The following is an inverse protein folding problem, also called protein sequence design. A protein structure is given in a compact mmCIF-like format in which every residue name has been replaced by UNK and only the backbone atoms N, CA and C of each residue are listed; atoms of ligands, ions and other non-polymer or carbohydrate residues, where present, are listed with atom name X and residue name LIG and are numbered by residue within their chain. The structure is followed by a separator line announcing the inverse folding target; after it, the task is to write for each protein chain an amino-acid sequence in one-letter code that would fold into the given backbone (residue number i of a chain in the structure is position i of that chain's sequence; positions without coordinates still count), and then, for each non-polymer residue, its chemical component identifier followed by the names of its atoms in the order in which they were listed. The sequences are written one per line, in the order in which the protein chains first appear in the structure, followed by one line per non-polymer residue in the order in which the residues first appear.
data_IF_996402695706
#
_entry.id   IF_996402695706
#
_cell.length_a   1.000
_cell.length_b   1.000
_cell.length_c   1.000
_cell.angle_alpha   90.00
_cell.angle_beta   90.00
_cell.angle_gamma   90.00
#
_symmetry.space_group_name_H-M   'P 1'
#
loop_
_entity.id
_entity.type
_entity.pdbx_description
1 polymer ?
#
# COMPACT_ATOMS: atom_id res chain seq x y z
N UNK A 1 -48.21 17.94 -49.95
CA UNK A 1 -49.32 17.40 -50.49
C UNK A 1 -48.86 15.73 -50.33
N UNK A 2 -50.18 15.16 -49.58
CA UNK A 2 -50.58 15.24 -48.51
C UNK A 2 -50.38 14.12 -47.42
N UNK A 3 -50.99 14.97 -46.20
CA UNK A 3 -51.77 14.34 -45.18
C UNK A 3 -52.05 13.35 -44.58
N UNK A 4 -52.37 12.41 -43.64
CA UNK A 4 -53.12 12.42 -42.36
C UNK A 4 -52.74 10.93 -41.62
N UNK A 5 -53.26 10.92 -40.61
CA UNK A 5 -53.97 11.24 -39.61
C UNK A 5 -53.60 10.21 -38.18
N UNK A 6 -52.87 10.83 -36.60
CA UNK A 6 -53.88 10.63 -35.83
C UNK A 6 -54.85 9.47 -35.92
N UNK A 7 -54.18 8.87 -34.18
CA UNK A 7 -55.47 8.29 -33.16
C UNK A 7 -54.38 8.01 -31.80
N UNK A 8 -55.15 8.99 -30.92
CA UNK A 8 -54.86 8.75 -29.53
C UNK A 8 -55.40 7.40 -28.82
N UNK A 9 -55.06 6.95 -28.23
CA UNK A 9 -55.67 5.92 -27.24
C UNK A 9 -55.16 5.77 -25.75
N UNK A 10 -55.68 6.87 -24.80
CA UNK A 10 -55.54 7.10 -23.13
C UNK A 10 -55.96 5.40 -22.93
N UNK A 11 -55.57 4.83 -21.96
CA UNK A 11 -55.75 4.08 -20.96
C UNK A 11 -55.49 4.53 -19.82
N UNK A 12 -55.81 5.02 -18.74
CA UNK A 12 -56.12 5.20 -17.21
C UNK A 12 -55.82 3.59 -17.06
N UNK A 13 -54.93 2.97 -16.05
CA UNK A 13 -55.35 2.03 -15.24
C UNK A 13 -54.53 2.98 -13.55
N UNK A 14 -55.06 2.87 -13.25
CA UNK A 14 -54.78 3.49 -11.34
C UNK A 14 -54.55 2.10 -11.14
N UNK A 15 -53.18 1.67 -10.43
CA UNK A 15 -52.58 0.71 -9.62
C UNK A 15 -51.85 0.83 -8.77
N UNK A 16 -52.45 1.34 -7.17
CA UNK A 16 -51.57 1.67 -6.31
C UNK A 16 -50.91 0.43 -6.03
N UNK A 17 -49.41 0.40 -6.44
CA UNK A 17 -48.44 -0.63 -5.79
C UNK A 17 -47.69 -0.16 -5.52
N UNK A 18 -48.06 -0.56 -4.04
CA UNK A 18 -47.27 -0.53 -2.72
C UNK A 18 -45.42 -0.52 -2.88
N UNK A 19 -44.19 0.46 -2.97
CA UNK A 19 -42.66 0.29 -3.55
C UNK A 19 -42.79 -0.34 -1.94
N UNK A 20 -42.39 -1.51 -1.75
CA UNK A 20 -41.61 -2.15 -0.78
C UNK A 20 -40.37 -2.40 -1.49
N UNK A 21 -39.54 -1.27 -0.68
CA UNK A 21 -38.59 -1.65 -0.60
C UNK A 21 -37.79 -3.43 -0.46
N UNK A 22 -37.05 -3.82 -0.99
CA UNK A 22 -36.21 -5.20 -0.72
C UNK A 22 -35.23 -4.58 0.37
N UNK A 23 -35.85 -4.80 1.87
CA UNK A 23 -35.00 -5.61 3.06
C UNK A 23 -34.74 -6.34 2.66
N UNK A 24 -33.85 -6.41 2.01
CA UNK A 24 -32.85 -8.02 1.59
C UNK A 24 -32.06 -8.57 3.32
N UNK A 25 -32.78 -9.49 3.82
CA UNK A 25 -31.82 -9.36 4.91
C UNK A 25 -30.33 -9.99 4.27
N UNK A 26 -29.37 -9.13 4.48
CA UNK A 26 -28.03 -9.39 3.88
C UNK A 26 -27.80 -10.29 5.36
N UNK A 27 -27.94 -11.65 5.04
CA UNK A 27 -27.15 -12.77 5.93
C UNK A 27 -25.82 -12.40 5.85
N UNK A 28 -24.95 -12.06 6.34
CA UNK A 28 -23.23 -12.43 6.36
C UNK A 28 -23.53 -13.96 5.87
N UNK A 29 -23.04 -14.27 4.30
CA UNK A 29 -22.45 -15.45 4.42
C UNK A 29 -20.71 -15.16 3.54
N UNK A 30 -20.14 -15.07 4.49
CA UNK A 30 -18.56 -15.14 4.36
C UNK A 30 -18.48 -16.46 3.29
N UNK A 31 -18.12 -15.87 1.67
CA UNK A 31 -18.06 -17.06 0.75
C UNK A 31 -16.84 -17.69 0.97
N UNK A 32 -16.07 -17.46 1.75
CA UNK A 32 -14.72 -18.10 2.07
C UNK A 32 -14.99 -19.61 2.84
N UNK A 33 -14.03 -20.61 2.06
CA UNK A 33 -13.82 -21.82 2.35
C UNK A 33 -13.13 -21.55 3.84
N UNK A 34 -13.01 -22.97 4.47
CA UNK A 34 -12.26 -23.20 6.00
C UNK A 34 -10.61 -23.16 5.34
N UNK A 35 -10.18 -23.11 4.21
CA UNK A 35 -9.23 -23.33 3.82
C UNK A 35 -8.40 -21.97 3.18
N UNK A 36 -9.77 -21.11 3.36
CA UNK A 36 -9.06 -19.52 2.35
C UNK A 36 -8.85 -18.84 3.49
N UNK A 37 -7.66 -17.96 3.23
CA UNK A 37 -7.65 -16.97 4.38
C UNK A 37 -7.89 -15.53 3.83
N UNK A 38 -7.68 -14.47 4.37
CA UNK A 38 -8.40 -12.87 4.38
C UNK A 38 -6.91 -12.11 4.85
N UNK A 39 -6.10 -11.10 4.42
CA UNK A 39 -5.47 -10.25 4.50
C UNK A 39 -6.14 -8.87 3.94
N UNK A 40 -6.03 -8.26 5.12
CA UNK A 40 -6.87 -6.83 5.12
C UNK A 40 -5.98 -5.78 5.23
N UNK A 41 -5.21 -4.58 4.48
CA UNK A 41 -4.57 -3.88 3.93
C UNK A 41 -4.85 -2.85 5.00
N UNK A 42 -3.84 -1.85 5.56
CA UNK A 42 -3.92 -1.19 6.16
C UNK A 42 -4.22 0.25 5.23
N UNK A 43 -4.88 0.68 5.00
CA UNK A 43 -5.07 2.04 4.25
C UNK A 43 -5.41 2.88 4.83
N UNK A 44 -5.57 4.59 4.53
CA UNK A 44 -5.82 5.84 4.64
C UNK A 44 -6.98 6.54 4.26
N UNK A 45 -8.14 6.88 4.92
CA UNK A 45 -9.17 7.57 4.76
C UNK A 45 -8.97 8.78 4.15
N UNK A 46 -9.81 9.86 3.85
CA UNK A 46 -9.91 11.22 4.17
C UNK A 46 -11.49 11.51 4.22
N UNK A 47 -11.05 12.82 4.69
CA UNK A 47 -12.62 13.62 4.21
C UNK A 47 -12.93 14.75 3.45
N UNK A 48 -13.87 14.42 2.87
CA UNK A 48 -14.22 15.77 2.00
C UNK A 48 -15.21 16.79 2.74
N UNK A 49 -14.52 17.31 2.70
CA UNK A 49 -14.85 18.79 3.37
C UNK A 49 -16.43 19.49 3.10
N UNK A 50 -16.35 19.45 1.72
CA UNK A 50 -17.45 20.01 1.50
C UNK A 50 -18.88 19.20 1.55
N UNK A 51 -18.53 17.75 1.64
CA UNK A 51 -20.04 17.09 2.50
C UNK A 51 -20.43 16.61 3.89
N UNK A 52 -18.77 16.70 4.62
CA UNK A 52 -18.74 16.81 5.78
C UNK A 52 -18.15 15.04 5.97
N UNK A 53 -18.13 14.23 4.94
CA UNK A 53 -18.23 12.38 4.74
C UNK A 53 -16.41 12.78 4.91
N UNK A 54 -16.87 10.92 5.31
CA UNK A 54 -15.34 10.58 5.22
C UNK A 54 -15.35 9.45 4.42
N UNK A 55 -14.42 9.37 3.45
CA UNK A 55 -14.06 8.28 2.62
C UNK A 55 -13.17 7.05 3.00
N UNK A 56 -13.31 5.96 3.56
CA UNK A 56 -12.62 4.67 3.91
C UNK A 56 -12.69 3.87 3.25
N UNK A 57 -11.26 4.07 2.61
CA UNK A 57 -10.72 3.20 1.59
C UNK A 57 -10.66 1.34 2.33
N UNK A 58 -11.51 0.42 1.51
CA UNK A 58 -11.58 -1.06 2.36
C UNK A 58 -10.55 -1.71 1.07
N UNK A 59 -9.44 -2.17 1.56
CA UNK A 59 -8.73 -2.89 0.36
C UNK A 59 -8.15 -4.70 1.06
N UNK A 60 -8.33 -5.40 0.77
CA UNK A 60 -7.65 -6.64 1.16
C UNK A 60 -7.56 -7.76 0.01
N UNK A 61 -7.24 -9.18 0.45
CA UNK A 61 -6.74 -9.68 -0.53
C UNK A 61 -6.97 -11.23 0.51
N UNK A 62 -7.87 -12.25 -0.81
CA UNK A 62 -8.27 -13.27 -0.40
C UNK A 62 -7.29 -14.72 -1.13
N UNK A 63 -6.81 -15.46 -0.47
CA UNK A 63 -6.47 -17.00 -0.90
C UNK A 63 -6.82 -17.92 -0.29
N UNK A 64 -6.21 -19.05 -0.78
CA UNK A 64 -5.75 -20.41 -0.54
C UNK A 64 -4.27 -20.63 -0.31
N UNK A 65 -3.85 -21.01 1.38
CA UNK A 65 -2.09 -21.24 0.82
C UNK A 65 -2.12 -22.87 0.37
N UNK A 66 -0.82 -22.57 -0.69
CA UNK A 66 -0.50 -23.45 -1.37
C UNK A 66 0.32 -24.22 -0.74
N UNK A 67 0.71 -25.96 -0.44
CA UNK A 67 1.97 -26.38 -0.39
C UNK A 67 2.78 -26.79 -1.44
N UNK A 68 2.77 -26.32 -2.43
CA UNK A 68 3.16 -27.11 -3.59
C UNK A 68 4.72 -27.00 -3.43
N UNK A 69 5.06 -28.74 -2.60
CA UNK A 69 6.36 -29.16 -3.10
C UNK A 69 7.62 -29.14 -4.23
N UNK A 70 6.69 -29.46 -5.16
CA UNK A 70 7.50 -28.92 -6.48
C UNK A 70 7.72 -27.08 -6.76
N UNK A 71 7.04 -26.72 -6.56
CA UNK A 71 7.46 -25.29 -6.82
C UNK A 71 7.99 -24.78 -6.18
N UNK A 72 8.35 -24.85 -4.39
CA UNK A 72 9.34 -24.79 -3.56
C UNK A 72 10.82 -25.03 -3.97
N UNK A 73 10.46 -27.04 -4.77
CA UNK A 73 11.82 -27.06 -5.04
C UNK A 73 12.75 -26.24 -5.81
N UNK A 74 11.73 -26.05 -7.03
CA UNK A 74 12.55 -25.41 -8.47
C UNK A 74 12.29 -23.77 -7.72
N UNK A 75 12.05 -23.20 -6.76
CA UNK A 75 11.98 -21.98 -6.41
C UNK A 75 13.77 -22.27 -5.08
N UNK A 76 13.75 -22.95 -4.69
CA UNK A 76 15.37 -23.37 -3.84
C UNK A 76 16.52 -23.45 -5.08
N UNK A 77 15.71 -24.49 -6.05
CA UNK A 77 16.74 -24.92 -7.25
C UNK A 77 17.51 -23.43 -7.99
N UNK A 78 16.40 -22.40 -8.14
CA UNK A 78 16.72 -21.46 -8.86
C UNK A 78 17.89 -20.86 -7.61
N UNK A 79 17.53 -20.42 -6.37
CA UNK A 79 18.73 -19.81 -5.57
C UNK A 79 19.80 -20.17 -5.58
N UNK A 80 19.41 -21.52 -5.30
CA UNK A 80 20.93 -22.32 -5.42
C UNK A 80 22.09 -21.67 -7.08
N UNK A 81 21.57 -22.72 -8.46
CA UNK A 81 22.25 -22.52 -9.18
C UNK A 81 22.51 -21.32 -9.90
N UNK A 82 21.32 -20.41 -10.02
CA UNK A 82 21.62 -18.52 -9.87
C UNK A 82 22.13 -17.21 -8.96
N UNK A 83 21.73 -17.77 -8.17
CA UNK A 83 22.43 -16.72 -7.04
C UNK A 83 23.57 -16.89 -5.81
N UNK A 84 23.80 -18.74 -5.85
CA UNK A 84 24.54 -19.23 -5.22
C UNK A 84 24.13 -19.22 -3.56
N UNK A 85 22.88 -19.07 -3.21
CA UNK A 85 22.58 -18.75 -2.04
C UNK A 85 21.53 -20.24 -1.64
N UNK A 86 22.14 -21.09 -0.85
CA UNK A 86 21.67 -22.42 -0.43
C UNK A 86 21.07 -22.20 1.02
N UNK A 87 19.61 -22.08 1.60
CA UNK A 87 19.08 -22.13 2.66
C UNK A 87 19.28 -22.80 3.93
N UNK A 88 19.72 -22.62 4.66
CA UNK A 88 20.21 -22.98 5.92
C UNK A 88 19.09 -23.62 6.79
N UNK A 89 19.45 -24.11 7.98
CA UNK A 89 18.23 -24.74 9.06
C UNK A 89 17.72 -23.56 9.79
N UNK A 90 18.49 -22.39 9.88
CA UNK A 90 17.97 -21.23 10.36
C UNK A 90 17.72 -20.29 9.54
N UNK A 91 17.99 -20.16 8.18
CA UNK A 91 16.99 -19.28 7.28
C UNK A 91 15.82 -19.99 6.65
N UNK A 92 15.76 -21.58 6.65
CA UNK A 92 14.43 -22.40 5.95
C UNK A 92 13.02 -21.58 6.13
N UNK A 93 13.21 -21.60 7.50
CA UNK A 93 11.42 -21.04 7.99
C UNK A 93 11.09 -19.83 7.38
N UNK A 94 12.32 -18.87 7.26
CA UNK A 94 11.65 -17.51 6.96
C UNK A 94 11.41 -17.80 5.64
N UNK A 95 12.26 -18.81 3.97
CA UNK A 95 11.69 -19.05 2.98
C UNK A 95 10.95 -19.15 3.23
N UNK A 96 10.61 -20.38 3.63
CA UNK A 96 8.80 -20.91 3.74
C UNK A 96 7.89 -20.26 4.09
N UNK A 97 7.99 -19.65 5.30
CA UNK A 97 6.72 -18.58 5.09
C UNK A 97 6.59 -17.60 4.13
N UNK A 98 7.57 -17.26 3.57
CA UNK A 98 7.48 -15.44 2.78
C UNK A 98 7.22 -16.38 0.62
N UNK A 99 7.92 -17.55 0.85
CA UNK A 99 7.60 -18.25 0.02
C UNK A 99 5.73 -18.93 -0.46
N UNK A 100 5.20 -19.65 0.60
CA UNK A 100 4.24 -20.01 0.89
C UNK A 100 3.13 -18.68 0.30
N UNK A 101 3.50 -17.74 1.46
CA UNK A 101 2.63 -16.59 0.50
C UNK A 101 2.38 -15.97 -1.04
N UNK A 102 3.71 -16.43 -1.58
CA UNK A 102 4.11 -15.80 -3.22
C UNK A 102 3.27 -16.88 -3.85
N UNK A 103 3.52 -18.19 -3.35
CA UNK A 103 2.81 -19.17 -4.06
C UNK A 103 1.20 -19.43 -4.23
N UNK A 104 0.97 -18.93 -3.33
CA UNK A 104 -0.63 -18.70 -2.44
C UNK A 104 -1.40 -18.38 -3.90
N UNK A 105 -2.71 -19.48 -3.60
CA UNK A 105 -3.43 -19.29 -5.00
C UNK A 105 -4.40 -18.42 -4.78
N UNK A 106 -4.66 -17.24 -5.50
CA UNK A 106 -5.60 -16.48 -5.53
C UNK A 106 -7.07 -16.64 -5.64
N UNK A 107 -7.68 -16.22 -4.64
CA UNK A 107 -9.32 -16.55 -4.72
C UNK A 107 -9.68 -15.19 -5.19
N UNK A 108 -10.66 -15.81 -6.82
CA UNK A 108 -11.21 -15.25 -7.37
C UNK A 108 -12.78 -15.87 -6.88
N UNK A 109 -13.47 -13.92 -7.22
CA UNK A 109 -15.12 -14.39 -6.84
C UNK A 109 -15.89 -14.71 -5.49
N UNK A 110 -14.70 -14.35 -4.72
CA UNK A 110 -14.97 -14.33 -3.29
C UNK A 110 -16.05 -12.82 -2.61
N UNK A 111 -17.41 -13.42 -2.18
CA UNK A 111 -17.73 -12.49 -1.48
C UNK A 111 -18.17 -12.03 -0.32
N UNK A 112 -17.75 -10.84 0.25
CA UNK A 112 -17.07 -11.08 1.74
C UNK A 112 -18.00 -9.33 1.77
N UNK A 113 -18.24 -9.51 3.31
CA UNK A 113 -18.79 -8.69 4.30
C UNK A 113 -17.72 -7.52 5.03
N UNK A 114 -18.12 -6.49 5.23
CA UNK A 114 -17.24 -5.57 6.29
C UNK A 114 -18.38 -5.15 7.61
N UNK A 115 -18.04 -5.40 8.83
CA UNK A 115 -18.42 -4.72 9.47
C UNK A 115 -17.71 -3.93 10.15
N UNK A 116 -18.68 -2.70 10.27
CA UNK A 116 -17.26 -1.30 10.78
C UNK A 116 -18.78 -0.24 12.07
N UNK A 117 -18.01 -0.16 12.77
CA UNK A 117 -19.31 -0.21 14.45
C UNK A 117 -20.83 -0.77 14.37
N UNK A 118 -20.75 -2.18 13.68
CA UNK A 118 -21.66 -2.86 13.96
C UNK A 118 -23.36 -2.57 12.41
N UNK A 119 -22.40 -1.97 11.84
CA UNK A 119 -22.91 -1.84 10.30
C UNK A 119 -22.06 -2.64 9.47
N UNK A 120 -22.97 -3.56 8.87
CA UNK A 120 -22.30 -4.37 7.67
C UNK A 120 -22.69 -3.82 5.80
N UNK A 121 -21.62 -3.74 5.55
CA UNK A 121 -21.21 -3.52 4.33
C UNK A 121 -20.57 -4.75 2.79
N UNK A 122 -21.96 -4.40 2.42
CA UNK A 122 -21.07 -5.40 0.77
C UNK A 122 -20.07 -5.14 0.87
N UNK A 123 -19.04 -5.88 -0.01
CA UNK A 123 -17.52 -6.03 -0.25
C UNK A 123 -17.82 -6.43 -1.97
N UNK A 124 -17.28 -5.77 -2.68
CA UNK A 124 -16.65 -6.03 -4.35
C UNK A 124 -16.70 -7.52 -4.36
N UNK A 125 -16.98 -8.14 -5.27
CA UNK A 125 -16.33 -9.49 -5.18
C UNK A 125 -14.47 -9.76 -5.58
N UNK A 126 -13.69 -10.68 -5.10
CA UNK A 126 -12.52 -10.75 -5.10
C UNK A 126 -12.06 -11.02 -6.48
N UNK A 127 -11.21 -10.16 -7.19
CA UNK A 127 -10.62 -10.35 -8.62
C UNK A 127 -9.59 -11.10 -8.69
N UNK A 128 -9.41 -11.67 -10.11
CA UNK A 128 -8.35 -12.89 -10.47
C UNK A 128 -7.16 -13.14 -9.57
N UNK A 129 -6.49 -11.94 -9.38
CA UNK A 129 -5.48 -11.80 -8.08
C UNK A 129 -5.77 -11.98 -6.57
N UNK A 130 -7.23 -12.33 -6.40
CA UNK A 130 -7.58 -12.34 -5.02
C UNK A 130 -8.15 -11.03 -4.60
N UNK A 131 -7.52 -9.87 -4.79
CA UNK A 131 -7.82 -8.96 -4.02
C UNK A 131 -9.46 -8.27 -4.43
N UNK A 132 -9.35 -7.28 -3.21
CA UNK A 132 -10.83 -6.62 -3.64
C UNK A 132 -10.17 -4.93 -2.97
N UNK A 133 -11.21 -4.12 -3.35
CA UNK A 133 -10.89 -2.65 -3.14
C UNK A 133 -12.20 -2.18 -3.34
N UNK A 134 -12.84 -1.36 -2.42
CA UNK A 134 -13.62 -0.57 -2.38
C UNK A 134 -13.46 0.54 -1.48
N UNK A 135 -14.55 1.83 -1.07
CA UNK A 135 -14.65 2.82 -0.44
C UNK A 135 -16.11 3.30 0.16
N UNK A 136 -15.63 2.85 1.85
CA UNK A 136 -17.20 3.12 2.67
C UNK A 136 -17.35 4.46 2.81
N UNK A 137 -18.08 5.39 2.86
CA UNK A 137 -18.39 6.70 2.90
C UNK A 137 -19.66 7.04 4.23
N UNK A 138 -19.18 7.33 4.98
CA UNK A 138 -19.02 7.64 6.46
C UNK A 138 -19.53 9.26 7.16
N UNK A 139 -20.61 10.02 7.48
CA UNK A 139 -20.84 10.72 8.07
C UNK A 139 -19.66 11.45 9.34
N UNK A 140 -19.09 12.35 8.71
CA UNK A 140 -18.11 12.80 10.05
C UNK A 140 -18.04 13.03 11.47
N UNK A 141 -19.52 13.24 11.81
CA UNK A 141 -20.05 12.77 13.05
C UNK A 141 -20.43 11.32 14.05
N UNK A 142 -20.34 10.44 12.96
CA UNK A 142 -20.17 8.76 13.06
C UNK A 142 -18.59 8.42 13.21
N UNK A 143 -18.10 9.28 12.59
CA UNK A 143 -16.40 8.82 12.68
C UNK A 143 -15.86 9.57 14.65
N UNK A 144 -16.65 10.87 14.30
CA UNK A 144 -15.84 11.30 16.11
C UNK A 144 -16.44 10.18 17.16
N UNK A 145 -17.34 9.08 16.89
CA UNK A 145 -17.77 8.34 18.08
C UNK A 145 -16.79 7.73 17.58
N UNK A 146 -16.45 6.81 16.52
CA UNK A 146 -16.03 5.44 16.42
C UNK A 146 -14.59 5.47 16.63
N UNK A 147 -13.80 6.48 16.52
CA UNK A 147 -12.52 6.46 15.84
C UNK A 147 -11.54 6.33 17.19
N UNK A 148 -10.64 5.74 16.88
CA UNK A 148 -9.35 5.27 18.37
C UNK A 148 -8.47 5.88 17.98
N UNK A 149 -7.45 6.57 18.76
CA UNK A 149 -6.37 6.63 18.44
C UNK A 149 -5.86 7.37 16.79
N UNK A 150 -7.05 8.24 16.08
CA UNK A 150 -6.69 8.24 14.56
C UNK A 150 -7.00 7.20 13.63
N UNK A 151 -7.71 6.29 14.33
CA UNK A 151 -8.29 5.15 13.05
C UNK A 151 -9.18 4.14 13.58
N UNK A 152 -9.81 3.68 12.55
CA UNK A 152 -11.01 2.72 12.40
C UNK A 152 -10.92 1.65 12.64
N UNK A 153 -11.21 1.06 12.93
CA UNK A 153 -11.23 -0.75 12.95
C UNK A 153 -12.72 -1.10 12.33
N UNK A 154 -12.33 -2.32 11.36
CA UNK A 154 -13.23 -2.59 10.50
C UNK A 154 -12.77 -4.45 10.90
N UNK A 155 -14.00 -5.43 10.40
CA UNK A 155 -13.75 -6.68 10.29
C UNK A 155 -14.05 -7.15 9.36
N UNK A 156 -13.73 -8.28 9.09
CA UNK A 156 -14.27 -9.30 7.74
C UNK A 156 -14.05 -10.61 8.46
N UNK A 157 -15.45 -11.15 8.74
CA UNK A 157 -15.32 -12.68 9.84
C UNK A 157 -14.79 -11.86 10.75
N UNK A 158 -13.57 -12.83 11.06
CA UNK A 158 -12.64 -12.27 11.88
C UNK A 158 -11.34 -11.53 12.11
N UNK A 159 -11.06 -11.45 10.88
CA UNK A 159 -10.22 -10.43 10.32
C UNK A 159 -10.28 -9.33 10.80
N UNK A 160 -9.33 -8.76 11.37
CA UNK A 160 -9.75 -7.13 11.76
C UNK A 160 -8.80 -6.61 10.55
N UNK A 161 -9.10 -5.01 10.37
CA UNK A 161 -8.38 -4.06 8.94
C UNK A 161 -8.43 -2.61 9.93
N UNK A 162 -7.45 -1.97 9.58
CA UNK A 162 -7.11 -0.61 10.17
C UNK A 162 -7.60 0.53 9.22
N UNK A 163 -8.51 1.20 9.10
CA UNK A 163 -8.28 2.85 8.91
C UNK A 163 -7.56 3.82 9.09
N UNK A 164 -6.52 4.52 8.69
CA UNK A 164 -5.92 5.70 9.19
C UNK A 164 -6.62 6.75 8.54
N UNK A 165 -7.36 8.18 9.30
CA UNK A 165 -7.94 8.89 9.48
C UNK A 165 -6.50 9.60 9.07
N UNK A 166 -6.67 10.23 7.84
CA UNK A 166 -5.99 11.59 7.37
C UNK A 166 -6.73 12.55 7.60
N UNK A 167 -5.59 13.27 8.29
CA UNK A 167 -6.95 15.37 8.39
C UNK A 167 -6.34 15.85 7.15
N UNK A 168 -7.30 16.88 6.24
CA UNK A 168 -6.96 17.34 5.04
C UNK A 168 -5.84 17.98 4.95
N UNK A 169 -5.59 18.99 5.94
CA UNK A 169 -4.12 19.41 5.94
C UNK A 169 -2.96 18.63 6.93
N UNK A 170 -1.85 19.55 6.98
CA UNK A 170 -1.01 19.08 8.14
C UNK A 170 0.48 18.25 6.78
N UNK A 171 1.10 17.59 7.87
CA UNK A 171 2.30 17.03 6.70
C UNK A 171 2.50 15.69 7.42
N UNK A 172 2.57 14.78 5.61
CA UNK A 172 3.13 13.68 5.94
C UNK A 172 4.54 13.34 5.38
N UNK A 173 4.37 11.87 5.67
CA UNK A 173 6.28 11.24 4.86
C UNK A 173 5.53 9.84 3.74
N UNK A 174 6.03 10.16 2.61
CA UNK A 174 6.00 9.00 1.73
C UNK A 174 7.06 8.63 1.91
N UNK A 175 7.32 7.26 2.13
CA UNK A 175 8.59 6.21 2.22
C UNK A 175 8.88 5.22 1.46
N UNK A 176 9.95 5.39 0.59
CA UNK A 176 10.43 3.79 0.49
C UNK A 176 10.68 2.78 1.25
N UNK A 177 10.43 1.64 1.40
CA UNK A 177 11.02 0.80 1.88
C UNK A 177 12.60 0.15 2.31
N UNK A 178 12.81 -0.65 0.55
CA UNK A 178 14.24 -1.10 0.38
C UNK A 178 14.93 -0.27 0.60
N UNK A 179 15.85 -0.52 0.78
CA UNK A 179 17.39 0.40 1.48
C UNK A 179 17.11 2.02 2.45
N UNK A 180 15.97 1.89 2.61
CA UNK A 180 15.26 3.57 3.07
C UNK A 180 15.32 3.08 4.24
N UNK A 181 14.09 1.80 5.12
CA UNK A 181 14.06 1.80 6.10
C UNK A 181 14.06 0.25 6.45
N UNK A 182 14.61 -0.69 5.41
CA UNK A 182 14.84 -2.09 5.53
C UNK A 182 16.08 -2.10 4.82
N UNK A 183 17.36 -2.76 5.28
CA UNK A 183 18.12 -3.17 4.72
C UNK A 183 18.04 -4.43 3.64
N UNK A 184 18.30 -4.23 2.47
CA UNK A 184 17.94 -5.21 1.04
C UNK A 184 18.87 -5.53 0.24
N UNK A 185 20.42 -4.19 0.27
CA UNK A 185 21.09 -4.44 -0.65
C UNK A 185 20.02 -4.38 -1.98
N UNK A 186 19.70 -3.79 -2.65
CA UNK A 186 19.04 -3.50 -3.85
C UNK A 186 20.11 -3.48 -5.22
N UNK A 187 20.69 -3.06 -5.12
CA UNK A 187 22.25 -2.90 -5.87
C UNK A 187 22.53 -4.03 -6.25
N UNK A 188 22.99 -5.35 -5.59
CA UNK A 188 22.86 -6.74 -5.39
C UNK A 188 21.62 -7.42 -5.41
N UNK A 189 21.95 -8.47 -6.78
CA UNK A 189 20.58 -9.25 -7.16
C UNK A 189 20.40 -10.36 -6.15
N UNK A 190 21.59 -11.28 -5.57
CA UNK A 190 21.76 -12.33 -4.98
C UNK A 190 21.49 -11.71 -3.75
N UNK A 191 22.10 -10.55 -2.91
CA UNK A 191 22.18 -10.26 -1.95
C UNK A 191 20.31 -9.71 -1.46
N UNK A 192 19.62 -9.24 -2.91
CA UNK A 192 18.34 -8.64 -2.81
C UNK A 192 17.82 -10.06 -1.82
N UNK A 193 17.89 -10.99 -3.05
CA UNK A 193 17.37 -12.53 -2.37
C UNK A 193 17.13 -12.84 -1.30
N UNK A 194 18.32 -12.64 -0.85
CA UNK A 194 18.83 -13.05 0.38
C UNK A 194 18.13 -12.30 1.30
N UNK A 195 18.09 -11.10 1.40
CA UNK A 195 17.37 -10.36 2.62
C UNK A 195 16.00 -10.68 2.32
N UNK A 196 15.38 -10.52 0.81
CA UNK A 196 14.13 -10.75 1.22
C UNK A 196 13.28 -12.28 1.33
N UNK A 197 14.20 -13.48 1.27
CA UNK A 197 13.68 -14.70 1.75
C UNK A 197 14.19 -15.05 2.97
N UNK A 198 15.56 -15.07 2.45
CA UNK A 198 16.44 -15.75 3.87
C UNK A 198 16.32 -15.39 5.21
N UNK A 199 16.65 -13.80 5.52
CA UNK A 199 17.20 -13.46 6.60
C UNK A 199 16.25 -12.50 7.30
N UNK A 200 16.26 -12.43 8.79
CA UNK A 200 14.94 -11.88 8.87
C UNK A 200 15.75 -10.02 8.67
N UNK A 201 14.20 -9.42 8.56
CA UNK A 201 14.68 -8.00 8.24
C UNK A 201 14.56 -7.35 9.27
N UNK A 202 15.62 -6.18 8.64
CA UNK A 202 16.69 -5.54 9.89
C UNK A 202 16.13 -3.83 9.29
N UNK A 203 15.65 -3.37 10.37
CA UNK A 203 15.68 -1.56 10.41
C UNK A 203 17.35 -1.20 9.78
N UNK A 204 17.32 -0.24 9.01
CA UNK A 204 18.40 0.39 8.40
C UNK A 204 18.83 1.49 9.88
N UNK A 205 19.93 1.35 9.94
CA UNK A 205 20.09 2.26 11.30
C UNK A 205 20.18 3.59 11.97
N UNK A 206 19.53 4.00 12.78
CA UNK A 206 18.33 4.77 13.12
C UNK A 206 17.02 5.68 12.75
N UNK A 207 16.72 4.47 11.35
CA UNK A 207 15.79 4.84 10.81
C UNK A 207 14.46 4.77 11.71
N UNK A 208 14.19 3.92 12.32
CA UNK A 208 12.90 3.69 13.17
C UNK A 208 12.81 4.53 14.52
N UNK A 209 13.86 5.19 14.71
CA UNK A 209 13.87 6.22 15.80
C UNK A 209 13.85 7.65 15.27
N UNK A 210 14.18 7.89 13.73
CA UNK A 210 13.81 8.93 13.75
C UNK A 210 12.60 9.13 13.36
N UNK A 211 12.07 8.28 12.68
CA UNK A 211 10.32 8.26 12.19
C UNK A 211 9.39 8.18 13.61
N UNK A 212 9.90 7.68 15.01
CA UNK A 212 9.05 8.10 16.04
C UNK A 212 9.54 9.29 16.15
N UNK A 213 10.67 9.69 16.02
CA UNK A 213 11.10 11.70 16.67
C UNK A 213 9.98 12.35 15.97
N UNK A 214 9.60 11.99 14.60
CA UNK A 214 8.92 12.71 13.39
C UNK A 214 7.31 11.94 14.08
N UNK A 215 6.76 11.44 14.20
CA UNK A 215 5.52 10.96 14.57
C UNK A 215 5.23 11.14 15.87
N UNK A 216 5.80 12.16 17.05
CA UNK A 216 5.79 12.67 18.13
C UNK A 216 4.34 14.09 17.53
N UNK A 217 4.42 14.26 16.35
CA UNK A 217 4.24 15.50 15.50
C UNK A 217 2.95 14.95 14.92
N UNK A 218 1.52 15.77 14.86
CA UNK A 218 0.31 14.76 14.00
C UNK A 218 0.65 14.17 12.56
N UNK A 219 1.58 13.93 12.17
CA UNK A 219 2.20 13.12 10.87
C UNK A 219 2.09 12.15 10.42
N UNK A 220 1.00 12.08 9.23
CA UNK A 220 0.49 10.48 8.66
C UNK A 220 1.84 10.01 7.82
N UNK A 221 2.10 8.63 7.94
CA UNK A 221 2.83 7.79 6.90
C UNK A 221 2.19 6.90 6.05
N UNK A 222 3.17 7.04 5.15
CA UNK A 222 2.75 6.15 3.92
C UNK A 222 4.11 5.58 3.45
N UNK A 223 4.11 4.27 3.22
CA UNK A 223 5.56 3.21 2.51
C UNK A 223 4.72 3.12 1.45
N UNK A 224 5.77 2.95 0.26
CA UNK A 224 5.44 2.81 -1.17
C UNK A 224 6.51 2.01 -1.64
N UNK A 225 6.65 1.04 -1.92
CA UNK A 225 7.67 0.05 -2.46
C UNK A 225 7.03 -0.88 -3.71
N UNK A 226 8.42 -1.00 -4.16
CA UNK A 226 8.36 -2.24 -5.57
C UNK A 226 8.13 -3.75 -4.79
N UNK A 227 7.87 -3.97 -3.76
CA UNK A 227 7.75 -5.43 -2.87
C UNK A 227 6.39 -5.62 -3.42
N UNK A 228 5.84 -7.42 -3.73
CA UNK A 228 4.31 -7.45 -3.85
C UNK A 228 3.86 -7.61 -2.74
N UNK A 229 2.73 -7.16 -3.23
CA UNK A 229 1.32 -7.56 -2.18
C UNK A 229 1.28 -8.92 -1.38
N UNK A 230 1.82 -10.34 -1.63
CA UNK A 230 1.87 -10.71 -0.82
C UNK A 230 2.89 -10.75 0.05
N UNK A 231 3.93 -9.88 0.32
CA UNK A 231 4.68 -9.70 1.67
C UNK A 231 4.44 -8.40 2.31
N UNK A 232 2.87 -8.14 2.07
CA UNK A 232 2.62 -7.31 3.09
C UNK A 232 2.73 -7.89 4.45
N UNK A 233 1.93 -8.90 5.00
CA UNK A 233 2.04 -9.68 6.44
C UNK A 233 3.54 -9.39 6.85
N UNK A 234 4.87 -9.78 6.28
CA UNK A 234 5.94 -10.00 6.88
C UNK A 234 6.54 -8.61 7.23
N UNK A 235 6.31 -7.92 5.91
CA UNK A 235 6.55 -6.42 6.47
C UNK A 235 5.82 -5.32 7.38
N UNK A 236 4.72 -5.06 7.43
CA UNK A 236 3.82 -4.61 8.49
C UNK A 236 4.41 -5.28 10.02
N UNK A 237 4.63 -6.95 9.71
CA UNK A 237 5.08 -7.42 11.40
C UNK A 237 6.66 -6.79 11.68
N UNK A 238 7.47 -6.59 10.47
CA UNK A 238 8.58 -5.79 10.73
C UNK A 238 9.28 -4.42 11.39
N UNK A 239 7.69 -3.64 10.38
CA UNK A 239 7.57 -2.52 10.37
C UNK A 239 7.06 -2.29 11.98
N UNK A 240 6.78 -2.96 12.68
CA UNK A 240 5.83 -3.11 14.18
C UNK A 240 6.48 -3.25 14.92
N UNK A 241 7.60 -4.24 14.51
CA UNK A 241 8.66 -4.75 15.81
C UNK A 241 9.82 -3.88 16.28
N UNK A 242 9.87 -2.88 14.85
CA UNK A 242 11.22 -2.23 14.77
C UNK A 242 10.56 -1.67 15.42
N UNK A 243 9.45 -0.92 15.69
CA UNK A 243 8.55 0.52 16.24
C UNK A 243 8.50 1.44 15.35
N UNK A 244 8.67 1.29 14.02
CA UNK A 244 7.74 2.52 12.54
C UNK A 244 6.71 3.10 13.71
N UNK A 245 6.27 4.16 12.96
CA UNK A 245 5.30 4.44 13.14
C UNK A 245 3.64 3.64 12.23
N UNK A 246 2.58 3.69 12.80
CA UNK A 246 1.72 2.95 11.90
C UNK A 246 1.43 3.71 10.70
N UNK A 247 1.66 2.73 9.75
CA UNK A 247 1.38 3.28 7.77
C UNK A 247 0.32 2.35 7.23
N UNK A 248 0.22 3.22 5.95
CA UNK A 248 -0.14 2.71 4.76
C UNK A 248 0.94 1.66 4.47
N UNK A 249 0.59 0.73 3.79
CA UNK A 249 1.38 0.42 2.49
C UNK A 249 0.69 -0.03 0.95
N UNK A 250 1.62 0.90 0.21
CA UNK A 250 1.06 0.95 -1.48
C UNK A 250 2.49 -0.18 -1.90
N UNK A 251 2.23 -1.34 -2.12
CA UNK A 251 2.81 -2.50 -2.69
C UNK A 251 2.70 -2.71 -4.02
N UNK A 252 3.76 -3.62 -4.93
CA UNK A 252 3.44 -4.00 -6.06
C UNK A 252 2.48 -4.88 -6.12
N UNK A 253 0.98 -4.65 -7.64
CA UNK A 253 0.36 -6.10 -8.00
C UNK A 253 1.25 -6.89 -8.99
N UNK A 254 1.80 -8.01 -8.60
CA UNK A 254 2.43 -8.87 -9.58
C UNK A 254 1.45 -10.00 -9.40
N UNK A 255 1.51 -10.83 -10.72
CA UNK A 255 1.15 -12.21 -11.16
C UNK A 255 2.17 -12.74 -11.11
N UNK A 256 2.16 -13.88 -10.05
CA UNK A 256 3.02 -14.77 -9.89
C UNK A 256 2.70 -16.00 -11.27
N UNK A 257 3.14 -16.10 -12.26
CA UNK A 257 3.48 -17.30 -12.64
C UNK A 257 4.88 -17.94 -13.33
N UNK A 258 5.59 -19.43 -12.93
CA UNK A 258 6.26 -20.11 -12.95
C UNK A 258 7.24 -19.25 -13.68
N UNK A 259 7.37 -19.40 -14.85
CA UNK A 259 8.33 -18.05 -15.68
C UNK A 259 8.44 -16.59 -15.22
N UNK A 260 8.12 -16.22 -14.58
CA UNK A 260 8.13 -14.44 -14.10
C UNK A 260 8.13 -14.66 -13.00
N UNK A 261 9.16 -15.22 -12.24
CA UNK A 261 9.41 -15.04 -10.80
C UNK A 261 10.30 -13.66 -11.08
N UNK A 262 11.16 -13.52 -12.38
CA UNK A 262 12.59 -12.61 -11.89
C UNK A 262 11.64 -11.27 -12.03
N UNK A 263 10.49 -11.20 -12.87
CA UNK A 263 10.06 -10.13 -12.90
C UNK A 263 9.16 -9.36 -11.15
N UNK A 264 9.41 -10.05 -10.63
CA UNK A 264 9.18 -9.39 -8.97
C UNK A 264 10.69 -8.66 -8.98
N UNK A 265 11.24 -8.80 -9.56
CA UNK A 265 12.52 -7.99 -9.35
C UNK A 265 13.14 -6.84 -10.48
N UNK A 266 11.86 -6.87 -11.04
CA UNK A 266 12.15 -6.28 -12.94
C UNK A 266 11.91 -4.77 -11.71
N UNK A 267 12.65 -3.49 -11.84
CA UNK A 267 12.55 -1.89 -11.39
C UNK A 267 11.18 -1.62 -11.68
N UNK A 268 10.29 -1.28 -10.73
CA UNK A 268 9.17 -1.18 -10.75
C UNK A 268 8.96 0.55 -11.56
N UNK A 269 9.60 0.62 -12.92
CA UNK A 269 9.75 2.27 -12.97
C UNK A 269 8.46 2.94 -13.24
N UNK A 270 7.14 2.26 -13.23
CA UNK A 270 6.29 2.92 -13.58
C UNK A 270 4.71 2.87 -12.20
N UNK A 271 5.32 1.77 -11.39
CA UNK A 271 4.32 1.74 -10.63
C UNK A 271 4.66 2.82 -8.97
N UNK A 272 5.52 3.08 -8.68
CA UNK A 272 5.71 3.46 -7.61
C UNK A 272 5.31 5.22 -7.87
N UNK A 273 5.80 5.80 -8.53
CA UNK A 273 5.46 7.35 -9.24
C UNK A 273 3.83 6.79 -9.40
N UNK A 274 3.08 6.54 -9.45
CA UNK A 274 1.74 6.13 -9.71
C UNK A 274 1.25 6.22 -8.21
N UNK A 275 1.41 4.98 -7.28
CA UNK A 275 0.85 5.16 -6.15
C UNK A 275 1.65 6.53 -5.43
N UNK A 276 2.61 7.24 -5.74
CA UNK A 276 2.92 8.45 -4.66
C UNK A 276 1.60 9.43 -5.46
N UNK A 277 1.94 9.40 -6.48
CA UNK A 277 0.59 10.32 -7.20
C UNK A 277 -0.75 9.99 -6.76
N UNK A 278 -1.03 9.11 -6.72
CA UNK A 278 -2.59 8.80 -5.61
C UNK A 278 -2.80 9.43 -4.45
N UNK A 279 -1.69 9.08 -3.91
CA UNK A 279 -1.68 9.76 -2.21
C UNK A 279 -1.46 11.65 -2.25
N UNK A 280 -0.85 12.16 -3.22
CA UNK A 280 -1.00 13.62 -3.35
C UNK A 280 -1.95 14.03 -3.75
N UNK A 281 -2.76 13.14 -4.56
CA UNK A 281 -4.25 13.63 -5.24
C UNK A 281 -5.41 13.81 -4.78
N UNK A 282 -5.22 12.55 -3.35
CA UNK A 282 -6.19 11.91 -2.19
C UNK A 282 -6.04 13.63 -1.43
N UNK A 283 -5.14 13.76 -1.34
CA UNK A 283 -4.90 14.85 -0.13
C UNK A 283 -4.22 16.03 -0.36
N UNK A 284 -4.82 16.96 -1.20
CA UNK A 284 -4.78 18.18 -1.86
C UNK A 284 -3.97 19.49 -1.55
N UNK A 285 -4.56 19.54 0.09
CA UNK A 285 -4.33 20.52 0.89
C UNK A 285 -3.13 19.96 2.12
N UNK A 286 -2.62 18.82 1.91
CA UNK A 286 -1.12 18.42 3.07
C UNK A 286 0.18 18.78 2.13
N UNK A 287 0.86 19.23 2.99
CA UNK A 287 2.46 19.00 2.35
C UNK A 287 3.15 17.49 2.59
N UNK A 288 3.74 17.40 1.92
CA UNK A 288 4.74 15.80 1.73
C UNK A 288 6.04 16.07 1.88
N UNK A 289 6.98 15.24 2.06
CA UNK A 289 8.05 14.73 2.78
C UNK A 289 8.57 13.46 2.12
N UNK A 290 9.58 13.36 1.22
CA UNK A 290 9.23 12.28 0.74
C UNK A 290 10.99 11.67 0.97
N UNK A 291 11.08 10.36 1.24
CA UNK A 291 12.38 9.65 1.84
C UNK A 291 12.39 8.44 0.68
N UNK A 292 13.67 8.27 0.49
CA UNK A 292 14.30 7.02 -0.06
C UNK A 292 15.64 6.45 -0.41
N UNK A 293 16.18 6.00 -1.60
CA UNK A 293 17.24 5.65 -1.64
C UNK A 293 17.86 6.16 -2.53
N UNK A 294 19.27 6.01 -2.99
CA UNK A 294 20.30 5.83 -3.69
C UNK A 294 20.96 5.02 -4.73
N UNK A 295 20.38 3.67 -3.96
CA UNK A 295 20.18 2.01 -5.01
C UNK A 295 19.14 2.53 -6.21
N UNK A 296 18.26 2.76 -5.64
CA UNK A 296 17.22 2.56 -7.16
C UNK A 296 16.95 3.80 -7.86
N UNK A 297 15.36 3.98 -7.74
CA UNK A 297 15.60 5.35 -8.85
C UNK A 297 14.56 6.18 -8.35
N UNK A 298 14.54 6.09 -6.94
CA UNK A 298 13.99 7.12 -5.92
C UNK A 298 14.78 8.77 -6.29
N UNK A 299 15.76 9.23 -6.49
CA UNK A 299 16.11 10.05 -6.81
C UNK A 299 15.24 10.96 -8.22
N UNK A 300 15.42 10.60 -9.32
CA UNK A 300 14.86 10.71 -10.65
C UNK A 300 13.36 10.75 -10.57
N UNK A 301 12.32 9.72 -9.78
CA UNK A 301 10.81 9.80 -9.27
C UNK A 301 10.68 10.81 -8.87
N UNK A 302 11.54 10.89 -7.18
CA UNK A 302 10.74 12.32 -6.61
C UNK A 302 11.63 13.74 -6.96
N UNK A 303 12.53 13.80 -8.07
CA UNK A 303 12.88 15.20 -8.96
C UNK A 303 11.63 15.23 -9.89
N UNK A 304 10.99 14.47 -10.39
CA UNK A 304 9.84 14.84 -11.44
C UNK A 304 8.80 14.82 -10.62
N UNK A 305 8.53 13.97 -9.57
CA UNK A 305 6.85 14.40 -8.51
C UNK A 305 6.98 16.13 -7.88
N UNK A 306 8.30 16.47 -7.81
CA UNK A 306 8.19 17.55 -6.63
C UNK A 306 8.06 18.74 -7.76
N UNK A 307 8.76 18.12 -8.91
CA UNK A 307 8.32 19.62 -10.42
C UNK A 307 6.91 19.53 -10.62
N UNK A 308 6.23 18.41 -10.71
CA UNK A 308 4.84 18.49 -10.89
C UNK A 308 3.83 18.59 -9.68
N UNK A 309 4.71 18.37 -8.86
CA UNK A 309 3.65 18.94 -7.03
C UNK A 309 4.61 19.63 -6.55
N UNK A 310 5.19 20.93 -6.77
CA UNK A 310 5.58 21.72 -5.66
C UNK A 310 5.55 22.13 -4.57
N UNK A 311 4.21 22.85 -4.72
CA UNK A 311 3.42 23.13 -3.24
C UNK A 311 3.11 21.85 -2.67
N UNK A 312 2.93 20.94 -3.18
CA UNK A 312 2.85 19.92 -1.96
C UNK A 312 4.36 19.10 -1.45
N UNK A 313 4.91 18.85 -2.19
CA UNK A 313 6.49 18.31 -2.18
C UNK A 313 7.12 19.36 -1.47
N UNK A 314 7.64 19.50 0.07
CA UNK A 314 8.45 20.31 0.33
C UNK A 314 9.53 19.75 0.22
N UNK A 315 9.90 18.40 1.07
CA UNK A 315 11.58 18.49 0.80
C UNK A 315 12.00 16.56 0.51
N UNK A 316 13.08 16.39 -0.29
CA UNK A 316 13.51 15.06 -0.47
C UNK A 316 14.30 14.56 0.52
N UNK A 317 14.30 13.29 0.89
CA UNK A 317 15.33 12.77 1.67
C UNK A 317 15.71 11.37 0.78
N UNK A 318 16.81 11.37 0.53
CA UNK A 318 17.38 10.39 0.26
C UNK A 318 19.11 9.61 0.35
N UNK A 319 18.76 8.55 1.27
CA UNK A 319 19.72 7.95 1.98
C UNK A 319 21.10 7.74 0.51
N UNK A 320 21.93 7.50 1.18
CA UNK A 320 22.89 7.30 0.43
C UNK A 320 23.66 6.19 0.56
N UNK A 321 22.95 4.90 -0.59
CA UNK A 321 23.36 3.40 -0.29
C UNK A 321 24.17 2.94 -1.07
N UNK A 322 24.82 4.36 -2.29
CA UNK A 322 25.94 4.00 -3.17
C UNK A 322 26.92 4.82 -3.01
N UNK A 323 27.44 5.21 -1.98
CA UNK A 323 28.27 5.90 -1.60
C UNK A 323 29.03 6.91 -2.15
N UNK A 324 27.95 7.79 -2.96
CA UNK A 324 28.22 9.35 -3.91
C UNK A 324 27.76 10.25 -3.63
N UNK A 325 28.36 10.99 -3.76
CA UNK A 325 28.75 12.58 -3.64
C UNK A 325 27.33 13.12 -3.95
N UNK A 326 26.92 14.31 -3.09
CA UNK A 326 25.74 14.85 -3.64
C UNK A 326 25.74 15.94 -4.91
N UNK A 327 27.76 16.33 -5.47
CA UNK A 327 27.90 16.83 -6.51
C UNK A 327 27.96 16.26 -7.61
N UNK A 328 28.12 14.54 -7.61
CA UNK A 328 28.14 13.98 -8.55
C UNK A 328 27.39 14.30 -10.31
N UNK A 329 27.48 13.63 -11.51
CA UNK A 329 26.97 14.10 -12.08
C UNK A 329 25.31 13.68 -12.40
N UNK A 330 25.32 12.26 -11.64
CA UNK A 330 23.44 11.63 -11.65
C UNK A 330 23.04 12.96 -10.80
N UNK A 331 23.31 13.19 -9.24
CA UNK A 331 22.35 13.96 -8.68
C UNK A 331 22.49 15.52 -9.40
N UNK A 332 23.37 15.87 -10.09
CA UNK A 332 23.25 17.17 -10.61
C UNK A 332 22.64 17.22 -11.92
N UNK A 333 22.17 15.79 -12.56
CA UNK A 333 21.09 16.03 -13.60
C UNK A 333 19.70 15.97 -13.18
N UNK A 334 19.88 15.32 -12.49
CA UNK A 334 18.21 15.20 -11.16
C UNK A 334 17.94 16.37 -10.36
N UNK A 335 19.06 17.15 -9.91
CA UNK A 335 18.16 17.87 -8.96
C UNK A 335 18.91 19.21 -9.48
N UNK A 336 19.36 19.56 -10.59
CA UNK A 336 20.22 20.98 -10.49
C UNK A 336 19.29 22.08 -10.47
N UNK A 337 18.14 21.82 -11.24
CA UNK A 337 17.32 22.52 -11.18
C UNK A 337 16.13 23.17 -9.85
N UNK A 338 16.60 22.45 -9.05
CA UNK A 338 15.55 22.24 -7.95
C UNK A 338 16.58 22.83 -6.91
N UNK A 339 15.47 23.87 -5.89
CA UNK A 339 16.42 24.43 -4.97
C UNK A 339 16.90 23.42 -3.63
N UNK A 340 18.29 23.62 -3.52
CA UNK A 340 18.86 22.93 -2.96
C UNK A 340 18.26 22.63 -1.47
N UNK A 341 17.85 23.64 -1.14
CA UNK A 341 17.16 23.64 0.38
C UNK A 341 16.17 22.21 0.53
N UNK A 342 15.57 22.05 -0.77
CA UNK A 342 14.42 21.28 -0.51
C UNK A 342 15.02 19.38 -1.24
N UNK A 343 15.86 19.23 -0.64
CA UNK A 343 16.45 17.68 -1.18
C UNK A 343 18.07 17.83 -0.17
N UNK A 344 18.35 16.48 0.19
CA UNK A 344 19.28 15.88 1.33
C UNK A 344 20.03 14.46 0.96
N UNK A 345 20.75 14.58 0.27
CA UNK A 345 21.58 13.05 -0.05
C UNK A 345 22.25 13.04 1.39
N UNK A 346 21.76 11.58 2.48
CA UNK A 346 22.46 11.47 4.19
C UNK A 346 22.61 10.13 4.22
N UNK A 347 23.75 9.85 5.16
CA UNK A 347 24.51 8.99 5.20
C UNK A 347 23.69 8.40 6.96
N UNK A 348 23.25 8.83 7.67
CA UNK A 348 22.77 8.78 9.15
C UNK A 348 21.50 10.26 9.06
N UNK A 349 20.39 9.05 9.39
CA UNK A 349 19.31 9.92 9.70
C UNK A 349 18.98 11.37 10.68
N UNK A 350 20.19 10.87 11.63
CA UNK A 350 20.46 11.90 12.64
C UNK A 350 20.11 13.17 12.34
N UNK A 351 18.90 13.84 13.18
CA UNK A 351 18.80 15.43 12.74
C UNK A 351 18.44 15.60 11.66
N UNK A 352 17.57 14.75 10.62
CA UNK A 352 16.41 15.13 9.53
C UNK A 352 15.44 15.75 10.01
N UNK A 353 15.57 16.87 9.64
CA UNK A 353 14.23 18.26 10.09
C UNK A 353 13.00 18.01 9.28
N UNK A 354 11.87 18.27 9.66
CA UNK A 354 10.77 17.89 8.75
C UNK A 354 10.51 19.51 8.46
N UNK A 355 9.73 20.01 7.44
CA UNK A 355 9.24 21.22 7.56
C UNK A 355 8.31 21.88 7.98
N UNK A 356 8.42 23.25 8.16
CA UNK A 356 6.85 23.80 9.22
C UNK A 356 5.53 23.05 8.41
N UNK A 357 4.81 22.22 9.16
CA UNK A 357 3.43 22.25 8.69
C UNK A 357 2.74 23.74 8.51
N UNK A 358 1.69 23.52 7.07
CA UNK A 358 0.94 24.78 6.45
C UNK A 358 -0.26 25.20 7.69
#
# INVERSE_FOLDING_TARGET
MPRLFLLALALLLTGCGDSKTPSGDISAVSGLADDENVVLFRTAGWLDEATQEWHLPIHGWVYEPEDSSARKALFKTILEEQFDLVPTDETESNLERRLNLLIADNERGKTLVASLAGHEHALPSSAENGQFETTIVVPASDIAEWAIDGQIEYRVGSVAGEVGLVAPTGLSVISDIDDTVKISNVTDKASLLEHTFLLDFMAAAGMADQYREWSASDISFHFVSSSPWQLYSPLTEFLDDEGFPWATLSLKTVRFRDETFFDLFKKGTETKPAAIKKILVAYPNRVFVLVGDSGEQDPEVYAALIREFPEQIKKIYIRNVTNEEAGNDRFNAVFGDIDPDRWLLFDSPAGLELPSSP
#
